data_IF_421397609423
#
_entry.id   IF_421397609423
#
_cell.length_a   1.000
_cell.length_b   1.000
_cell.length_c   1.000
_cell.angle_alpha   90.00
_cell.angle_beta   90.00
_cell.angle_gamma   90.00
#
_symmetry.space_group_name_H-M   'P 1'
#
loop_
_entity.id
_entity.type
_entity.pdbx_description
1 polymer ?
#
# COMPACT_ATOMS: atom_id res chain seq x y z
N UNK A 1 19.64 15.56 25.27
CA UNK A 1 18.39 14.41 25.60
C UNK A 1 17.11 14.79 24.14
N UNK A 2 17.53 16.02 23.80
CA UNK A 2 16.33 16.49 22.86
C UNK A 2 16.93 15.50 21.08
N UNK A 3 18.35 15.80 20.82
CA UNK A 3 19.32 14.91 19.82
C UNK A 3 19.17 13.81 19.95
N UNK A 4 18.84 12.97 21.02
CA UNK A 4 19.14 11.34 20.88
C UNK A 4 17.76 10.85 20.16
N UNK A 5 16.53 11.73 20.88
CA UNK A 5 15.17 11.48 20.75
C UNK A 5 14.48 11.70 18.88
N UNK A 6 15.38 12.72 18.45
CA UNK A 6 15.39 13.48 17.14
C UNK A 6 15.73 12.10 15.88
N UNK A 7 16.70 11.38 17.00
CA UNK A 7 17.66 10.72 15.67
C UNK A 7 16.70 9.32 15.81
N UNK A 8 15.84 8.83 17.18
CA UNK A 8 15.45 7.62 17.34
C UNK A 8 14.08 8.12 16.14
N UNK A 9 12.93 9.03 16.51
CA UNK A 9 12.49 9.42 15.28
C UNK A 9 12.69 9.42 13.88
N UNK A 10 14.13 9.85 13.72
CA UNK A 10 14.41 9.89 12.33
C UNK A 10 14.56 8.09 11.85
N UNK A 11 15.39 7.70 12.60
CA UNK A 11 15.38 6.16 12.41
C UNK A 11 14.39 5.18 12.03
N UNK A 12 12.96 5.58 13.43
CA UNK A 12 12.15 5.26 13.07
C UNK A 12 10.89 5.21 11.50
N UNK A 13 11.13 6.67 11.08
CA UNK A 13 10.71 6.90 9.74
C UNK A 13 11.58 6.06 8.68
N UNK A 14 13.06 6.06 8.73
CA UNK A 14 13.72 5.37 7.88
C UNK A 14 13.13 3.91 7.55
N UNK A 15 12.92 3.36 9.02
CA UNK A 15 12.54 1.66 9.08
C UNK A 15 11.40 1.73 8.31
N UNK A 16 10.38 2.58 8.50
CA UNK A 16 9.20 2.61 7.73
C UNK A 16 9.32 2.37 6.00
N UNK A 17 10.17 3.50 5.58
CA UNK A 17 10.39 3.63 4.20
C UNK A 17 11.37 2.69 3.81
N UNK A 18 11.74 1.84 4.49
CA UNK A 18 12.75 0.36 4.46
C UNK A 18 11.50 -0.73 3.85
N UNK A 19 10.39 -0.55 4.79
CA UNK A 19 9.31 -2.05 4.66
C UNK A 19 8.54 -0.70 3.58
N UNK A 20 8.03 0.24 3.44
CA UNK A 20 7.66 0.67 2.37
C UNK A 20 8.38 -0.15 0.88
N UNK A 21 9.92 0.20 0.64
CA UNK A 21 10.24 -0.42 -0.64
C UNK A 21 10.49 -2.18 -0.68
N UNK A 22 9.99 -2.91 0.18
CA UNK A 22 10.55 -4.18 0.28
C UNK A 22 8.87 -4.32 -0.11
N UNK A 23 7.90 -3.84 0.50
CA UNK A 23 6.46 -3.62 0.29
C UNK A 23 6.10 -3.75 -1.46
N UNK A 24 6.62 -2.71 -1.79
CA UNK A 24 6.40 -2.56 -3.46
C UNK A 24 7.25 -3.32 -4.47
N UNK A 25 8.64 -3.67 -3.97
CA UNK A 25 8.76 -5.16 -4.65
C UNK A 25 8.33 -6.45 -4.57
N UNK A 26 7.53 -6.68 -3.63
CA UNK A 26 6.79 -7.83 -3.20
C UNK A 26 5.08 -7.61 -3.47
N UNK A 27 4.76 -6.91 -3.75
CA UNK A 27 3.46 -5.75 -4.99
C UNK A 27 3.93 -6.54 -6.23
N UNK A 28 5.03 -6.00 -6.64
CA UNK A 28 5.60 -6.31 -8.44
C UNK A 28 6.04 -7.89 -8.84
N UNK A 29 6.07 -8.51 -7.64
CA UNK A 29 5.99 -10.06 -7.68
C UNK A 29 4.71 -10.61 -7.93
N UNK A 30 3.66 -10.25 -8.12
CA UNK A 30 1.89 -10.06 -7.62
C UNK A 30 1.52 -10.45 -5.92
N UNK A 31 2.59 -10.32 -5.04
CA UNK A 31 2.00 -10.87 -3.95
C UNK A 31 1.56 -9.65 -3.13
N UNK A 32 0.28 -10.52 -2.42
CA UNK A 32 -0.76 -9.81 -1.41
C UNK A 32 0.71 -8.96 -0.25
N UNK A 33 0.46 -8.15 0.14
CA UNK A 33 0.89 -7.53 1.50
C UNK A 33 -0.12 -7.17 2.37
N UNK A 34 0.39 -7.50 3.79
CA UNK A 34 -0.10 -7.18 4.78
C UNK A 34 0.78 -5.55 5.35
N UNK A 35 -0.68 -4.69 5.37
CA UNK A 35 -0.12 -3.42 5.73
C UNK A 35 0.25 -3.00 7.19
N UNK A 36 -0.85 -4.00 7.79
CA UNK A 36 -0.90 -3.54 9.24
C UNK A 36 0.47 -2.75 10.40
N UNK A 37 1.92 -3.81 9.73
CA UNK A 37 2.72 -3.68 10.71
C UNK A 37 3.33 -2.56 9.78
N UNK A 38 3.05 -1.42 8.93
CA UNK A 38 3.49 -0.37 8.20
C UNK A 38 2.65 0.61 8.72
N UNK A 39 1.59 0.66 8.54
CA UNK A 39 0.57 1.62 9.64
C UNK A 39 0.74 1.65 11.22
N UNK A 40 0.99 0.65 11.67
CA UNK A 40 1.71 0.90 13.51
C UNK A 40 2.96 2.07 13.23
N UNK A 41 4.08 1.25 12.36
CA UNK A 41 5.08 2.17 12.48
C UNK A 41 4.87 3.99 12.22
N UNK A 42 4.10 4.15 10.57
CA UNK A 42 3.78 5.36 10.58
C UNK A 42 2.82 5.84 11.62
N UNK A 43 1.99 5.61 12.37
CA UNK A 43 1.20 5.90 13.45
C UNK A 43 2.25 6.46 14.39
N UNK A 44 2.63 5.25 15.24
CA UNK A 44 3.79 5.76 16.46
C UNK A 44 4.84 6.87 15.82
N UNK A 45 5.15 6.88 14.47
CA UNK A 45 6.41 8.22 14.75
C UNK A 45 5.43 8.93 14.48
N UNK A 46 4.15 9.25 13.66
CA UNK A 46 3.44 10.40 14.10
C UNK A 46 3.06 11.22 15.49
N UNK A 47 2.80 10.00 15.73
CA UNK A 47 2.37 10.47 17.21
C UNK A 47 3.74 11.24 17.87
N UNK A 48 4.71 10.78 18.05
CA UNK A 48 6.22 11.07 18.60
C UNK A 48 6.53 12.65 17.97
N UNK A 49 6.49 12.87 16.95
CA UNK A 49 6.42 14.12 16.35
C UNK A 49 5.45 14.78 16.94
N UNK A 50 4.47 14.89 16.44
CA UNK A 50 3.93 15.99 17.30
C UNK A 50 3.78 16.07 18.80
N UNK A 51 4.33 15.22 19.46
CA UNK A 51 4.91 15.65 20.87
C UNK A 51 5.93 16.37 20.97
N UNK A 52 6.69 16.65 19.76
CA UNK A 52 7.70 17.36 19.53
C UNK A 52 7.84 18.69 19.96
N UNK A 53 8.77 19.82 20.29
CA UNK A 53 8.31 21.38 19.91
C UNK A 53 8.73 21.84 18.46
N UNK A 54 7.63 22.35 18.17
CA UNK A 54 8.06 23.38 16.64
C UNK A 54 9.58 22.89 15.93
N UNK A 55 9.95 23.73 16.36
CA UNK A 55 11.66 23.74 15.73
C UNK A 55 12.38 22.57 15.52
N UNK A 56 12.05 21.48 16.52
CA UNK A 56 12.58 19.87 16.46
C UNK A 56 12.04 18.98 15.52
N UNK A 57 10.28 19.92 15.35
CA UNK A 57 9.45 18.60 14.55
C UNK A 57 10.03 18.96 13.03
N UNK A 58 10.37 20.33 12.61
CA UNK A 58 10.54 20.62 11.12
C UNK A 58 11.94 20.31 10.79
N UNK A 59 12.93 19.80 11.61
CA UNK A 59 13.94 18.93 11.34
C UNK A 59 13.83 17.68 10.86
N UNK A 60 12.47 17.32 11.08
CA UNK A 60 12.29 16.18 10.39
C UNK A 60 11.04 16.03 9.11
N UNK A 61 10.57 17.41 8.81
CA UNK A 61 10.21 17.40 7.70
C UNK A 61 10.76 16.67 6.30
N UNK A 62 11.92 16.78 6.01
CA UNK A 62 12.95 16.23 5.16
C UNK A 62 12.39 14.63 4.83
N UNK A 63 12.67 14.03 6.03
CA UNK A 63 12.21 12.63 6.34
C UNK A 63 10.93 12.31 6.10
N UNK A 64 10.08 13.07 6.60
CA UNK A 64 8.90 12.92 6.21
C UNK A 64 8.24 13.21 4.93
N UNK A 65 8.46 13.62 4.18
CA UNK A 65 8.21 14.01 2.62
C UNK A 65 8.83 12.98 1.95
N UNK A 66 10.09 12.12 2.17
CA UNK A 66 10.72 10.92 1.69
C UNK A 66 10.05 9.80 2.36
N UNK A 67 9.48 9.42 3.30
CA UNK A 67 8.08 8.64 3.34
C UNK A 67 7.04 8.68 2.90
N UNK A 68 6.17 9.86 2.55
CA UNK A 68 5.10 10.22 2.11
C UNK A 68 5.56 10.01 0.73
N UNK A 69 6.44 10.65 0.08
CA UNK A 69 6.58 9.97 -1.55
C UNK A 69 7.11 8.58 -2.08
N UNK A 70 7.24 7.58 -0.74
CA UNK A 70 7.28 6.42 -0.85
C UNK A 70 6.42 5.90 -0.92
N UNK A 71 5.10 6.31 0.34
CA UNK A 71 3.62 5.35 0.04
C UNK A 71 3.01 6.23 -0.86
N UNK A 72 3.01 7.08 -1.55
CA UNK A 72 2.37 7.52 -2.53
C UNK A 72 2.99 6.56 -3.95
N UNK A 73 3.98 6.33 -4.21
CA UNK A 73 4.62 5.05 -4.80
C UNK A 73 4.15 4.39 -4.88
N UNK A 74 3.89 3.49 -3.30
CA UNK A 74 3.29 1.90 -3.11
C UNK A 74 2.20 1.85 -3.31
N UNK A 75 0.65 3.33 -3.47
CA UNK A 75 -0.22 2.95 -3.49
C UNK A 75 -0.43 3.35 -5.44
N UNK A 76 0.60 4.02 -5.90
CA UNK A 76 0.22 3.72 -7.72
C UNK A 76 0.43 2.07 -7.96
N UNK A 77 1.80 1.33 -7.29
CA UNK A 77 2.14 0.38 -7.76
C UNK A 77 0.93 -0.76 -7.06
N UNK A 78 -0.01 -0.29 -6.41
CA UNK A 78 -1.36 -1.22 -5.72
C UNK A 78 -2.06 -1.22 -6.86
N UNK A 79 -2.79 0.25 -7.26
CA UNK A 79 -3.36 0.50 -7.99
C UNK A 79 -3.36 -0.11 -9.35
N UNK A 80 -2.21 -0.37 -10.00
CA UNK A 80 -1.87 -0.41 -11.39
C UNK A 80 -2.11 -2.66 -11.12
N UNK A 81 -1.04 -3.08 -10.23
CA UNK A 81 -1.30 -4.65 -10.18
C UNK A 81 -3.14 -5.08 -9.61
N UNK A 82 -3.46 -3.81 -9.18
CA UNK A 82 -5.09 -4.60 -8.78
C UNK A 82 -5.80 -4.14 -9.66
N UNK A 83 -5.47 -3.15 -10.82
CA UNK A 83 -6.43 -2.63 -12.24
C UNK A 83 -6.00 -4.02 -13.35
N UNK A 84 -4.41 -4.23 -13.29
CA UNK A 84 -4.13 -5.57 -14.05
C UNK A 84 -4.61 -6.70 -13.92
N UNK A 85 -4.97 -7.16 -12.55
CA UNK A 85 -6.19 -8.43 -12.20
C UNK A 85 -7.69 -8.13 -12.94
N UNK A 86 -8.21 -7.12 -12.24
CA UNK A 86 -9.36 -6.82 -12.74
C UNK A 86 -9.14 -6.99 -14.05
N UNK A 87 -8.60 -5.81 -14.95
CA UNK A 87 -8.76 -6.35 -16.89
C UNK A 87 -8.44 -7.81 -17.00
N UNK A 88 -8.09 -8.59 -15.76
CA UNK A 88 -8.06 -9.96 -16.51
C UNK A 88 -9.70 -10.36 -16.19
N UNK A 89 -10.33 -10.04 -15.89
CA UNK A 89 -12.09 -10.45 -15.89
C UNK A 89 -12.15 -10.45 -17.33
N UNK A 90 -12.59 -11.08 -18.25
CA UNK A 90 -13.06 -11.65 -19.24
C UNK A 90 -14.39 -11.26 -18.88
N UNK A 91 -15.18 -10.41 -19.33
CA UNK A 91 -16.21 -10.07 -19.29
C UNK A 91 -16.98 -11.29 -19.77
N UNK A 92 -17.83 -11.98 -19.03
CA UNK A 92 -18.51 -13.38 -19.46
C UNK A 92 -19.22 -13.47 -20.51
N UNK A 93 -18.59 -13.81 -21.39
CA UNK A 93 -19.25 -14.08 -22.85
C UNK A 93 -20.54 -14.16 -23.10
N UNK A 94 -21.47 -13.54 -23.37
CA UNK A 94 -23.06 -13.54 -22.94
C UNK A 94 -23.48 -14.67 -23.92
N UNK A 95 -22.70 -14.94 -25.28
CA UNK A 95 -22.77 -15.72 -26.06
C UNK A 95 -22.97 -17.52 -25.46
N UNK A 96 -21.83 -17.27 -24.78
CA UNK A 96 -21.54 -18.47 -23.97
C UNK A 96 -22.49 -18.98 -22.79
N UNK A 97 -22.54 -17.66 -22.23
CA UNK A 97 -23.91 -17.71 -20.76
C UNK A 97 -24.83 -18.56 -21.71
N UNK A 98 -25.38 -17.84 -22.74
CA UNK A 98 -26.70 -17.96 -23.55
C UNK A 98 -26.90 -19.27 -24.19
N UNK A 99 -25.64 -19.91 -24.34
CA UNK A 99 -25.64 -21.17 -24.88
C UNK A 99 -25.91 -22.27 -24.15
N UNK A 100 -25.34 -21.90 -23.41
CA UNK A 100 -26.00 -22.84 -21.61
C UNK A 100 -27.36 -23.13 -21.58
N UNK A 101 -27.60 -21.78 -21.14
CA UNK A 101 -29.01 -21.63 -20.65
C UNK A 101 -30.26 -22.16 -21.95
N UNK A 102 -29.56 -22.32 -22.98
CA UNK A 102 -30.53 -22.81 -24.32
C UNK A 102 -30.41 -24.07 -24.36
N UNK A 103 -29.46 -24.64 -23.95
CA UNK A 103 -29.20 -26.07 -23.28
C UNK A 103 -30.01 -27.05 -22.66
N UNK A 104 -30.28 -26.36 -21.85
CA UNK A 104 -30.86 -26.87 -20.51
C UNK A 104 -32.06 -26.44 -20.92
N UNK A 105 -32.81 -25.68 -21.71
CA UNK A 105 -34.15 -25.72 -22.07
C UNK A 105 -34.75 -26.84 -23.31
N UNK A 106 -33.55 -27.54 -23.91
CA UNK A 106 -34.04 -28.67 -24.78
C UNK A 106 -33.81 -29.88 -24.10
N UNK A 107 -33.42 -29.86 -22.88
CA UNK A 107 -33.40 -31.43 -22.16
C UNK A 107 -34.77 -31.48 -21.01
N UNK A 108 -35.84 -30.56 -21.39
CA UNK A 108 -36.80 -31.05 -20.84
C UNK A 108 -38.03 -30.96 -21.90
N UNK A 109 -38.07 -32.05 -22.20
CA UNK A 109 -38.92 -32.39 -23.09
C UNK A 109 -38.88 -33.98 -23.27
#
# INVERSE_FOLDING_TARGET
MSSDRLNDIRLDIEKASSVVATGRRLVAQGRTLDLSALEAKVAAACAAIGALPKDDARDLLPALEALLTSLDQLEEDLKSQYAAHLGGTQPADPTRAAAVYRRLQTDID
#
